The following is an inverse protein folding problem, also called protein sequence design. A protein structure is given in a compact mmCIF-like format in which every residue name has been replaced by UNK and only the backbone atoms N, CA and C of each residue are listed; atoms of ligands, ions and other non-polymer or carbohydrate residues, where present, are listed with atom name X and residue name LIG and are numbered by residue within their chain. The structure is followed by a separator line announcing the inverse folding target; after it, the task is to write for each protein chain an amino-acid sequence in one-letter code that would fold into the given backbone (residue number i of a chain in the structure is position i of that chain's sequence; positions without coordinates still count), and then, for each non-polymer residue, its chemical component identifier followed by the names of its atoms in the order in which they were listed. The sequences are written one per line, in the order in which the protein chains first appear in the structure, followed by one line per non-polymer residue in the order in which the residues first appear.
data_IF_922839634477
#
_entry.id   IF_922839634477
#
_cell.length_a   1.000
_cell.length_b   1.000
_cell.length_c   1.000
_cell.angle_alpha   90.00
_cell.angle_beta   90.00
_cell.angle_gamma   90.00
#
_symmetry.space_group_name_H-M   'P 1'
#
loop_
_entity.id
_entity.type
_entity.pdbx_description
1 polymer ?
#
# COMPACT_ATOMS: atom_id res chain seq x y z
N UNK A 1 -11.30 27.59 6.36
CA UNK A 1 -10.70 28.71 5.93
C UNK A 1 -10.13 28.16 4.90
N UNK A 2 -10.61 28.54 3.67
CA UNK A 2 -9.62 28.22 2.04
C UNK A 2 -8.37 28.60 2.20
N UNK A 3 -7.31 27.75 1.99
CA UNK A 3 -6.09 28.21 2.32
C UNK A 3 -5.61 29.38 0.88
N UNK A 4 -5.55 30.56 0.75
CA UNK A 4 -4.93 31.24 -0.56
C UNK A 4 -3.37 30.74 -0.96
N UNK A 5 -3.45 29.71 -1.56
CA UNK A 5 -2.66 28.78 -2.30
C UNK A 5 -2.11 29.08 -3.30
N UNK A 6 -0.70 29.80 -3.88
CA UNK A 6 -0.47 29.48 -4.62
C UNK A 6 -0.95 30.21 -6.51
N UNK A 7 -1.97 30.77 -6.64
CA UNK A 7 -1.22 31.27 -7.86
C UNK A 7 -0.60 31.83 -8.41
N UNK A 8 0.57 32.17 -8.01
CA UNK A 8 1.90 32.51 -8.10
C UNK A 8 2.49 31.66 -9.36
N UNK A 9 2.84 30.39 -8.40
CA UNK A 9 3.79 29.76 -9.17
C UNK A 9 2.84 29.02 -10.06
N UNK A 10 1.64 28.26 -10.36
CA UNK A 10 0.94 27.53 -10.72
C UNK A 10 1.13 28.37 -12.18
N UNK A 11 0.82 29.81 -12.23
CA UNK A 11 1.05 30.50 -13.18
C UNK A 11 2.54 30.56 -13.95
N UNK A 12 3.49 30.43 -13.19
CA UNK A 12 4.49 30.66 -13.94
C UNK A 12 4.94 29.54 -14.57
N UNK A 13 4.94 28.14 -14.06
CA UNK A 13 4.86 27.06 -14.69
C UNK A 13 4.00 27.30 -15.89
N UNK A 14 2.59 27.44 -16.04
CA UNK A 14 1.86 27.71 -17.27
C UNK A 14 2.19 28.70 -18.44
N UNK A 15 3.18 29.73 -17.76
CA UNK A 15 3.68 30.22 -18.83
C UNK A 15 4.69 29.72 -19.96
N UNK A 16 5.42 28.40 -19.75
CA UNK A 16 6.49 28.12 -20.75
C UNK A 16 6.79 26.79 -20.11
N UNK A 17 5.39 25.46 -20.55
CA UNK A 17 5.44 24.56 -19.57
C UNK A 17 6.66 23.38 -20.64
N UNK A 18 6.37 23.19 -21.88
CA UNK A 18 7.35 22.49 -22.25
C UNK A 18 9.20 22.67 -21.86
N UNK A 19 9.36 23.96 -21.97
CA UNK A 19 10.63 24.25 -21.22
C UNK A 19 10.60 23.94 -19.69
N UNK A 20 9.91 24.50 -19.04
CA UNK A 20 9.58 23.71 -17.28
C UNK A 20 9.95 22.35 -17.40
N UNK A 21 9.16 21.47 -17.97
CA UNK A 21 9.32 20.06 -18.03
C UNK A 21 10.58 19.45 -18.36
N UNK A 22 11.29 20.46 -19.43
CA UNK A 22 12.56 19.65 -20.02
C UNK A 22 13.94 20.35 -19.21
N UNK A 23 13.47 21.29 -18.37
CA UNK A 23 14.58 21.74 -17.23
C UNK A 23 14.77 20.39 -16.11
N UNK A 24 13.29 20.67 -15.70
CA UNK A 24 13.11 19.82 -14.43
C UNK A 24 13.24 18.34 -14.71
N UNK A 25 13.61 17.89 -15.59
CA UNK A 25 13.66 16.53 -16.38
C UNK A 25 15.26 16.49 -16.54
N UNK A 26 16.22 17.16 -17.31
CA UNK A 26 16.96 17.30 -18.35
C UNK A 26 16.45 16.14 -19.58
N UNK A 27 15.37 16.68 -20.14
CA UNK A 27 14.71 15.89 -21.23
C UNK A 27 13.92 16.21 -21.96
N UNK A 28 14.64 16.54 -23.22
CA UNK A 28 13.77 17.43 -24.33
C UNK A 28 12.70 16.69 -25.33
N UNK A 29 12.86 15.39 -24.82
CA UNK A 29 11.58 14.59 -25.55
C UNK A 29 10.35 14.18 -24.74
N UNK A 30 9.95 15.35 -23.74
CA UNK A 30 9.00 15.00 -23.20
C UNK A 30 8.21 16.17 -24.05
N UNK A 31 6.80 16.19 -23.96
CA UNK A 31 5.98 16.88 -24.50
C UNK A 31 4.72 16.41 -23.45
N UNK A 32 4.26 17.80 -23.13
CA UNK A 32 3.02 18.25 -21.93
C UNK A 32 1.20 17.47 -22.98
N UNK A 33 0.71 16.75 -22.34
CA UNK A 33 -0.42 16.53 -23.08
C UNK A 33 -1.89 16.89 -22.07
N UNK A 34 -1.24 17.01 -21.26
CA UNK A 34 -3.04 17.54 -20.32
C UNK A 34 -2.09 18.13 -18.56
N UNK A 35 -2.79 18.83 -18.32
CA UNK A 35 -2.55 19.51 -17.00
C UNK A 35 -3.64 18.93 -16.46
N UNK A 36 -3.43 18.01 -15.11
CA UNK A 36 -4.19 17.55 -14.28
C UNK A 36 -4.32 18.17 -13.11
N UNK A 37 -5.86 18.03 -12.10
CA UNK A 37 -5.67 18.54 -11.26
C UNK A 37 -4.91 17.50 -9.88
N UNK A 38 -4.27 18.93 -9.04
CA UNK A 38 -3.64 18.25 -8.00
C UNK A 38 -4.03 17.49 -6.58
N UNK A 39 -5.76 18.10 -6.73
CA UNK A 39 -6.59 18.02 -5.55
C UNK A 39 -7.34 16.59 -5.68
N UNK A 40 -5.85 15.36 -4.63
CA UNK A 40 -7.11 14.21 -4.61
C UNK A 40 -8.01 14.00 -4.20
N UNK A 41 -9.01 13.72 -4.48
CA UNK A 41 -10.26 13.21 -3.16
C UNK A 41 -9.61 12.10 -2.96
N UNK A 42 -10.02 12.27 -1.31
CA UNK A 42 -9.08 11.15 -0.74
C UNK A 42 -9.85 9.48 -0.90
N UNK A 43 -9.53 8.84 -1.21
CA UNK A 43 -9.87 7.52 -1.35
C UNK A 43 -10.71 7.37 -0.64
N UNK A 44 -11.57 7.27 -0.21
CA UNK A 44 -12.42 6.61 0.57
C UNK A 44 -12.69 4.81 0.45
N UNK A 45 -11.42 4.72 0.79
CA UNK A 45 -11.45 3.32 0.69
C UNK A 45 -11.56 2.99 2.37
N UNK A 46 -12.14 2.26 2.61
CA UNK A 46 -12.21 2.05 4.43
C UNK A 46 -10.74 0.56 4.14
N UNK A 47 -9.45 1.13 4.04
CA UNK A 47 -8.52 -0.12 4.43
C UNK A 47 -8.92 -0.93 5.58
N UNK A 48 -8.90 -2.12 5.63
CA UNK A 48 -10.05 -2.84 6.37
C UNK A 48 -9.84 -2.59 7.89
N UNK A 49 -8.93 -2.64 8.38
CA UNK A 49 -8.30 -2.02 9.40
C UNK A 49 -7.09 -1.61 9.59
N UNK A 50 -7.30 -0.27 9.95
CA UNK A 50 -5.51 0.37 11.13
C UNK A 50 -5.43 0.34 12.42
N UNK A 51 -4.26 -0.05 13.26
CA UNK A 51 -4.04 -0.17 14.35
C UNK A 51 -3.35 0.16 15.14
N UNK A 52 -2.76 1.62 15.83
CA UNK A 52 -2.04 2.14 16.50
C UNK A 52 -1.48 1.25 17.39
N UNK A 53 -0.28 0.41 17.31
CA UNK A 53 0.18 -0.15 18.84
C UNK A 53 1.64 0.87 18.72
N UNK A 54 1.74 0.00 20.69
CA UNK A 54 3.01 0.85 20.92
C UNK A 54 4.24 -1.09 21.17
N UNK A 55 5.20 -0.12 20.63
CA UNK A 55 6.69 -1.38 21.04
C UNK A 55 7.67 -0.86 21.71
N UNK A 56 8.03 -2.11 22.76
CA UNK A 56 8.92 -1.62 24.07
C UNK A 56 9.64 -1.35 23.05
N UNK A 57 10.22 -1.34 21.99
CA UNK A 57 11.64 -1.45 21.50
C UNK A 57 11.42 -0.19 20.83
N UNK A 58 10.54 0.25 19.47
CA UNK A 58 10.36 0.76 18.35
C UNK A 58 9.63 2.14 18.54
N UNK A 59 8.88 2.17 19.14
CA UNK A 59 7.78 2.98 19.89
C UNK A 59 6.29 2.91 19.27
N UNK A 60 5.67 4.19 19.26
CA UNK A 60 4.49 3.81 18.40
C UNK A 60 4.73 3.78 16.90
N UNK A 61 3.86 2.57 16.49
CA UNK A 61 3.56 1.88 14.83
C UNK A 61 2.15 2.13 14.67
N UNK A 62 1.97 1.93 13.29
CA UNK A 62 0.96 1.80 12.64
C UNK A 62 0.99 0.46 12.45
N UNK A 63 -0.52 -0.67 12.14
CA UNK A 63 0.05 -2.05 11.56
C UNK A 63 -1.45 -1.51 10.87
N UNK A 64 -1.42 -1.42 9.39
CA UNK A 64 -2.27 -1.33 8.21
C UNK A 64 -2.78 -2.87 8.13
N UNK A 65 -4.09 -3.26 7.87
CA UNK A 65 -4.28 -4.70 7.16
C UNK A 65 -5.15 -4.44 6.03
N UNK A 66 -4.98 -5.18 5.26
CA UNK A 66 -5.51 -5.36 4.27
C UNK A 66 -6.20 -6.45 3.85
N UNK A 67 -7.37 -7.14 3.60
CA UNK A 67 -7.94 -8.45 3.93
C UNK A 67 -8.56 -8.65 2.28
N UNK A 68 -8.24 -9.75 1.58
CA UNK A 68 -8.90 -9.97 0.17
C UNK A 68 -9.04 -11.05 0.28
N UNK A 69 -10.56 -11.72 -0.23
CA UNK A 69 -10.96 -12.82 -0.69
C UNK A 69 -10.15 -13.56 -1.53
N UNK A 70 -9.86 -13.24 -2.31
CA UNK A 70 -8.43 -13.14 -3.21
C UNK A 70 -8.22 -11.94 -3.80
N UNK A 71 -6.60 -12.81 -4.28
CA UNK A 71 -5.33 -11.31 -4.85
C UNK A 71 -5.88 -10.69 -5.95
N UNK A 72 -5.27 -9.30 -5.87
CA UNK A 72 -5.73 -8.73 -6.89
C UNK A 72 -4.60 -8.44 -7.58
N UNK A 73 -4.00 -7.86 -9.05
CA UNK A 73 -2.90 -7.53 -9.16
C UNK A 73 -2.24 -5.93 -8.94
N UNK A 74 -3.42 -5.33 -9.00
CA UNK A 74 -3.54 -4.18 -8.15
C UNK A 74 -2.89 -3.75 -6.44
N UNK A 75 -2.82 -4.58 -5.62
CA UNK A 75 -2.39 -5.10 -4.38
C UNK A 75 -1.65 -3.99 -3.88
N UNK A 76 0.23 -4.28 -4.57
CA UNK A 76 1.29 -3.60 -4.44
C UNK A 76 1.25 -1.82 -4.20
N UNK A 77 0.30 -1.69 -5.41
CA UNK A 77 0.12 0.13 -5.22
C UNK A 77 -0.90 0.74 -4.35
N UNK A 78 -2.02 -0.04 -4.34
CA UNK A 78 -2.87 0.18 -3.53
C UNK A 78 -2.15 0.00 -1.85
N UNK A 79 -1.41 -0.62 -1.22
CA UNK A 79 -1.16 -0.85 -0.15
C UNK A 79 0.40 0.27 -0.20
N UNK A 80 0.80 0.49 -1.24
CA UNK A 80 2.11 2.06 -1.17
C UNK A 80 0.85 2.92 -0.55
N UNK A 81 -0.46 2.97 -1.51
CA UNK A 81 -1.24 4.37 -1.38
C UNK A 81 -1.44 4.47 0.42
N UNK A 82 -2.04 3.44 1.02
CA UNK A 82 -2.79 3.46 2.25
C UNK A 82 -1.43 3.48 2.85
N UNK A 83 -0.79 3.08 2.89
CA UNK A 83 0.70 3.36 3.75
C UNK A 83 0.96 4.86 3.86
N UNK A 84 1.58 5.45 2.75
CA UNK A 84 1.78 6.61 2.72
C UNK A 84 0.81 7.55 3.32
N UNK A 85 -0.56 7.38 3.22
CA UNK A 85 -1.69 8.30 3.34
C UNK A 85 -1.60 8.18 4.87
N UNK A 86 -1.70 6.90 5.30
CA UNK A 86 -1.61 6.32 7.20
C UNK A 86 -0.49 7.20 7.89
N UNK A 87 0.69 6.99 7.32
CA UNK A 87 2.04 7.81 7.93
C UNK A 87 1.56 9.46 7.40
N UNK A 88 1.48 10.03 6.81
CA UNK A 88 1.32 11.51 6.99
C UNK A 88 0.11 11.58 7.43
N UNK A 89 -0.64 10.95 7.73
CA UNK A 89 -2.25 11.46 8.44
C UNK A 89 -1.55 11.44 10.02
N UNK A 90 -1.14 10.20 10.54
CA UNK A 90 -0.73 10.10 11.97
C UNK A 90 0.56 10.61 12.26
N UNK A 91 1.35 10.84 11.45
CA UNK A 91 3.41 11.15 11.38
C UNK A 91 3.43 9.74 12.25
N UNK A 92 3.25 8.14 12.19
CA UNK A 92 4.14 7.02 12.74
C UNK A 92 4.16 5.85 11.69
N UNK A 93 5.55 5.55 12.17
CA UNK A 93 5.58 3.98 10.95
C UNK A 93 4.58 3.43 10.48
N UNK A 94 4.77 2.94 10.07
CA UNK A 94 3.28 2.18 9.26
C UNK A 94 3.95 0.92 8.90
N UNK A 95 3.64 -0.69 8.75
CA UNK A 95 3.82 -2.00 9.16
C UNK A 95 2.51 -2.85 8.17
N UNK A 96 2.85 -2.30 6.73
CA UNK A 96 1.30 -2.70 5.83
C UNK A 96 1.58 -4.57 5.69
N UNK A 97 0.40 -4.90 6.01
CA UNK A 97 -0.12 -6.46 5.70
C UNK A 97 -0.78 -6.89 4.78
N UNK A 98 -0.70 -7.76 4.17
CA UNK A 98 -2.29 -8.29 2.85
C UNK A 98 -2.43 -9.42 3.58
N UNK A 99 -3.29 -9.70 3.21
CA UNK A 99 -3.72 -11.45 3.86
C UNK A 99 -4.53 -11.01 2.81
N UNK A 100 -4.13 -12.55 2.23
CA UNK A 100 -5.70 -13.12 1.36
C UNK A 100 -6.04 -14.53 1.82
N UNK A 101 -7.24 -14.39 1.78
CA UNK A 101 -8.13 -15.64 2.30
C UNK A 101 -8.12 -17.00 1.36
N UNK A 102 -8.12 -16.84 -0.14
CA UNK A 102 -8.35 -17.89 -0.68
C UNK A 102 -7.34 -17.62 -2.04
N UNK A 103 -6.53 -18.69 -2.71
CA UNK A 103 -5.74 -18.79 -3.56
C UNK A 103 -6.69 -18.42 -4.87
N UNK A 104 -6.26 -18.00 -6.28
CA UNK A 104 -7.15 -18.36 -7.18
C UNK A 104 -6.47 -19.07 -8.03
N UNK A 105 -4.94 -19.78 -7.80
CA UNK A 105 -4.43 -20.98 -8.19
C UNK A 105 -4.00 -21.36 -7.44
N UNK A 106 -3.56 -22.89 -7.89
CA UNK A 106 -2.07 -23.01 -6.22
C UNK A 106 -0.84 -22.77 -6.98
N UNK A 107 -0.30 -22.45 -7.87
CA UNK A 107 0.74 -21.73 -8.12
C UNK A 107 0.87 -20.43 -8.37
N UNK A 108 0.18 -19.80 -7.41
CA UNK A 108 -0.27 -17.74 -7.68
C UNK A 108 0.76 -17.49 -6.47
N UNK A 109 2.25 -16.63 -7.10
CA UNK A 109 2.80 -15.75 -6.84
C UNK A 109 2.31 -14.58 -6.26
N UNK A 110 2.51 -14.16 -5.07
CA UNK A 110 1.96 -12.56 -4.72
C UNK A 110 2.80 -12.07 -3.88
N UNK A 111 3.62 -10.87 -5.07
CA UNK A 111 4.43 -9.89 -4.57
C UNK A 111 4.00 -9.58 -3.37
N UNK A 112 5.31 -9.17 -2.21
CA UNK A 112 5.64 -8.72 -0.98
C UNK A 112 6.03 -7.08 -1.12
N UNK A 113 5.83 -6.72 -2.46
CA UNK A 113 6.53 -5.34 -2.45
C UNK A 113 5.45 -4.78 -3.70
N UNK A 114 5.77 -3.06 -3.59
CA UNK A 114 5.03 -2.94 -4.72
C UNK A 114 7.41 -1.93 -5.19
N UNK A 115 7.06 -1.93 -6.64
CA UNK A 115 8.60 -1.14 -7.05
C UNK A 115 7.93 -0.58 -8.19
N UNK A 116 8.20 0.52 -8.49
CA UNK A 116 8.53 1.50 -9.83
C UNK A 116 9.79 2.21 -9.78
N UNK A 117 10.46 2.81 -11.06
CA UNK A 117 11.33 2.88 -11.48
C UNK A 117 11.15 4.21 -12.65
N UNK A 118 11.01 5.49 -12.40
CA UNK A 118 11.01 6.54 -13.69
C UNK A 118 12.10 7.51 -13.62
N UNK A 119 12.92 6.94 -14.54
CA UNK A 119 13.98 8.53 -15.01
C UNK A 119 15.40 8.27 -13.78
N UNK A 120 15.83 7.44 -13.45
CA UNK A 120 16.42 7.11 -11.78
C UNK A 120 15.55 7.40 -10.64
N UNK A 121 14.26 7.69 -10.50
CA UNK A 121 13.68 8.09 -8.92
C UNK A 121 12.91 6.84 -9.05
N UNK A 122 13.34 5.49 -7.67
CA UNK A 122 12.69 4.59 -7.23
C UNK A 122 11.38 5.04 -6.43
N UNK A 123 9.86 4.04 -6.48
CA UNK A 123 9.18 4.37 -5.32
C UNK A 123 8.75 2.86 -5.04
N UNK A 124 9.43 2.60 -3.97
CA UNK A 124 9.39 1.35 -3.12
C UNK A 124 8.75 1.30 -2.02
N UNK A 125 7.93 -0.02 -1.93
CA UNK A 125 7.25 -0.59 -0.80
C UNK A 125 7.11 -1.93 -0.32
N UNK A 126 7.80 -2.23 0.41
CA UNK A 126 7.50 -3.64 1.20
C UNK A 126 6.35 -3.61 2.07
N UNK A 127 6.01 -4.92 2.10
CA UNK A 127 4.67 -5.22 2.90
C UNK A 127 4.77 -6.93 3.17
N UNK A 128 4.06 -6.84 4.42
CA UNK A 128 4.26 -8.54 4.25
C UNK A 128 2.80 -9.05 4.00
N UNK A 129 3.05 -10.24 3.22
CA UNK A 129 1.71 -11.09 2.94
C UNK A 129 1.97 -12.58 3.51
N UNK A 130 0.33 -12.38 3.96
CA UNK A 130 -0.19 -13.81 5.19
C UNK A 130 -1.09 -13.96 3.88
N UNK A 131 -0.78 -15.71 3.13
CA UNK A 131 -1.97 -16.33 2.49
C UNK A 131 -2.57 -17.27 3.44
N UNK A 132 -3.68 -17.59 4.02
CA UNK A 132 -4.45 -18.04 5.02
C UNK A 132 -4.15 -19.60 4.88
N UNK A 133 -4.41 -19.88 3.27
CA UNK A 133 -4.41 -21.51 3.23
C UNK A 133 -3.00 -21.92 3.17
N UNK A 134 -1.08 -20.80 3.02
CA UNK A 134 -0.42 -21.22 3.61
C UNK A 134 -0.50 -21.33 5.21
N UNK A 135 -0.79 -20.64 6.02
CA UNK A 135 -0.41 -20.61 7.37
C UNK A 135 -0.98 -22.64 8.17
N UNK A 136 -0.24 -22.76 8.97
CA UNK A 136 -0.92 -24.09 10.10
C UNK A 136 -1.76 -23.98 10.23
N UNK A 137 -2.84 -24.68 10.16
CA UNK A 137 -3.85 -24.81 11.13
C UNK A 137 -4.05 -25.01 13.21
N UNK A 138 -3.26 -25.83 13.04
CA UNK A 138 -2.57 -26.18 14.52
C UNK A 138 -2.28 -24.47 15.09
N UNK A 139 -1.63 -23.71 14.60
CA UNK A 139 -1.14 -22.37 15.12
C UNK A 139 -2.79 -21.54 15.76
N UNK A 140 -3.56 -21.89 15.37
CA UNK A 140 -4.88 -21.32 16.01
C UNK A 140 -4.91 -21.54 16.85
N UNK A 141 -4.67 -23.40 17.36
CA UNK A 141 -4.99 -23.79 18.33
C UNK A 141 -3.86 -23.39 19.57
N UNK A 142 -3.00 -23.70 19.20
CA UNK A 142 -1.32 -23.17 20.01
C UNK A 142 -1.53 -22.29 20.53
N UNK A 143 -1.61 -20.98 19.79
CA UNK A 143 -1.87 -19.46 20.29
C UNK A 143 -3.37 -19.15 20.66
N UNK A 144 -4.33 -19.12 20.78
CA UNK A 144 -5.64 -19.41 20.70
C UNK A 144 -6.21 -18.26 20.06
N UNK A 145 -5.71 -17.77 18.41
CA UNK A 145 -5.96 -17.39 17.60
C UNK A 145 -7.62 -17.39 17.29
N UNK A 146 -8.37 -16.75 18.40
CA UNK A 146 -9.90 -17.34 17.83
C UNK A 146 -10.22 -16.46 17.12
N UNK A 147 -9.65 -15.15 16.12
CA UNK A 147 -10.45 -14.38 15.29
C UNK A 147 -10.02 -15.21 14.20
N UNK A 148 -9.17 -15.96 13.69
CA UNK A 148 -8.52 -17.45 13.06
C UNK A 148 -9.71 -18.59 12.40
N UNK A 149 -10.40 -18.83 13.86
CA UNK A 149 -11.42 -19.81 13.87
C UNK A 149 -12.36 -19.96 12.76
N UNK A 150 -12.88 -19.03 12.04
CA UNK A 150 -13.63 -19.10 11.21
C UNK A 150 -13.00 -19.47 9.63
N UNK A 151 -11.68 -19.23 9.81
CA UNK A 151 -10.47 -19.55 8.22
C UNK A 151 -10.14 -20.63 8.73
N UNK A 152 -10.51 -21.97 10.04
CA UNK A 152 -9.26 -23.07 9.75
C UNK A 152 -9.65 -24.22 8.72
N UNK A 153 -10.43 -24.22 7.70
CA UNK A 153 -11.35 -24.89 7.27
C UNK A 153 -10.14 -24.15 5.80
N UNK A 154 -10.07 -23.10 5.93
CA UNK A 154 -9.44 -22.83 4.51
C UNK A 154 -7.91 -23.23 4.36
N UNK A 155 -7.16 -22.87 6.21
CA UNK A 155 -5.70 -23.13 6.49
C UNK A 155 -4.83 -24.18 6.23
N UNK A 156 -3.69 -24.54 6.08
CA UNK A 156 -2.72 -25.75 5.37
C UNK A 156 -3.28 -26.50 6.85
N UNK A 157 -3.97 -27.90 6.24
CA UNK A 157 -4.13 -28.98 7.09
C UNK A 157 -2.80 -29.68 7.52
N UNK A 158 -2.87 -30.55 9.43
CA UNK A 158 -1.49 -30.38 9.75
C UNK A 158 -1.99 -32.17 9.10
N UNK A 159 -1.09 -32.58 8.22
CA UNK A 159 -0.43 -34.33 8.00
C UNK A 159 0.24 -34.53 9.25
N UNK A 160 -0.32 -35.46 10.09
CA UNK A 160 0.35 -36.23 10.92
C UNK A 160 0.32 -37.88 10.11
N UNK A 161 1.96 -37.70 9.95
CA UNK A 161 2.76 -38.95 9.43
C UNK A 161 2.96 -39.86 11.02
#
# INVERSE_FOLDING_TARGET
MTKKADIGSKRLISLDPNNWVSWITESSDLVITEFLNPDFQWISKESDVLIKVQSQNEGELLILNELQIRYHSKMPQRIRAYAALAEERYNLPVYPVLINILPRSASQNIPNCYHSEIRGITAHQDYRVINLWEVNANLVFERHLTSLLPFVPILKPTFRT
#
